data_IF_827768222615
#
_entry.id   IF_827768222615
#
_cell.length_a   1.000
_cell.length_b   1.000
_cell.length_c   1.000
_cell.angle_alpha   90.00
_cell.angle_beta   90.00
_cell.angle_gamma   90.00
#
_symmetry.space_group_name_H-M   'P 1'
#
loop_
_entity.id
_entity.type
_entity.pdbx_description
1 polymer ?
#
# COMPACT_ATOMS: atom_id res chain seq x y z
N UNK A 1 -16.67 -46.56 -125.39
CA UNK A 1 -17.22 -45.74 -124.49
C UNK A 1 -18.00 -46.22 -123.30
N UNK A 2 -17.44 -45.96 -122.42
CA UNK A 2 -18.12 -46.53 -120.85
C UNK A 2 -17.99 -45.82 -119.86
N UNK A 3 -19.90 -45.08 -119.56
CA UNK A 3 -19.84 -44.27 -118.42
C UNK A 3 -19.08 -45.14 -117.10
N UNK A 4 -18.67 -45.09 -116.12
CA UNK A 4 -18.40 -45.02 -114.84
C UNK A 4 -19.34 -44.64 -113.82
N UNK A 5 -20.01 -44.52 -113.80
CA UNK A 5 -20.91 -43.87 -112.44
C UNK A 5 -20.15 -43.96 -111.04
N UNK A 6 -19.56 -43.07 -110.05
CA UNK A 6 -18.94 -42.99 -108.92
C UNK A 6 -20.05 -42.73 -108.26
N UNK A 7 -20.43 -43.81 -107.24
CA UNK A 7 -21.09 -43.92 -105.94
C UNK A 7 -20.36 -43.17 -104.96
N UNK A 8 -21.01 -41.73 -104.85
CA UNK A 8 -20.58 -41.02 -103.30
C UNK A 8 -21.14 -41.85 -102.08
N UNK A 9 -20.41 -41.94 -100.95
CA UNK A 9 -21.00 -42.94 -99.72
C UNK A 9 -20.96 -41.80 -99.15
N UNK A 10 -22.20 -41.59 -98.48
CA UNK A 10 -22.70 -40.14 -97.48
C UNK A 10 -22.16 -40.44 -96.15
N UNK A 11 -21.17 -40.31 -96.01
CA UNK A 11 -21.22 -40.13 -94.35
C UNK A 11 -21.78 -39.70 -93.22
N UNK A 12 -22.37 -40.18 -92.33
CA UNK A 12 -23.11 -39.67 -91.72
C UNK A 12 -22.71 -38.74 -90.57
N UNK A 13 -23.46 -37.47 -90.04
CA UNK A 13 -22.75 -36.85 -88.92
C UNK A 13 -22.39 -37.43 -87.38
N UNK A 14 -21.63 -37.53 -87.31
CA UNK A 14 -21.13 -37.80 -85.74
C UNK A 14 -21.37 -36.35 -85.19
N UNK A 15 -22.52 -37.28 -83.91
CA UNK A 15 -22.82 -35.85 -83.16
C UNK A 15 -21.69 -36.24 -81.71
N UNK A 16 -21.27 -34.73 -82.03
CA UNK A 16 -20.29 -34.18 -80.73
C UNK A 16 -21.05 -33.73 -79.68
N UNK A 17 -20.73 -34.36 -78.69
CA UNK A 17 -21.37 -34.65 -77.61
C UNK A 17 -20.88 -32.87 -76.76
N UNK A 18 -21.95 -32.05 -76.92
CA UNK A 18 -21.42 -30.60 -76.21
C UNK A 18 -21.44 -31.01 -74.40
N UNK A 19 -19.90 -31.20 -73.78
CA UNK A 19 -19.94 -31.13 -72.58
C UNK A 19 -19.98 -29.70 -71.42
N UNK A 20 -20.14 -28.22 -72.30
CA UNK A 20 -20.63 -27.28 -72.07
C UNK A 20 -21.28 -26.76 -71.24
N UNK A 21 -22.90 -27.87 -71.36
CA UNK A 21 -23.98 -27.42 -70.51
C UNK A 21 -23.49 -28.10 -69.08
N UNK A 22 -22.74 -28.87 -69.39
CA UNK A 22 -22.47 -29.34 -68.06
C UNK A 22 -21.44 -29.22 -66.97
N UNK A 23 -20.32 -28.76 -67.81
CA UNK A 23 -19.15 -27.67 -67.35
C UNK A 23 -19.91 -26.91 -66.61
N UNK A 24 -20.87 -25.92 -67.19
CA UNK A 24 -21.49 -24.72 -66.94
C UNK A 24 -22.41 -24.80 -65.33
N UNK A 25 -22.92 -26.37 -65.40
CA UNK A 25 -24.37 -27.37 -64.25
C UNK A 25 -22.92 -27.37 -62.96
N UNK A 26 -21.53 -27.85 -63.37
CA UNK A 26 -20.68 -28.25 -62.17
C UNK A 26 -20.63 -27.12 -61.54
N UNK A 27 -19.94 -25.48 -62.81
CA UNK A 27 -19.58 -24.58 -62.06
C UNK A 27 -20.14 -23.63 -61.13
N UNK A 28 -21.94 -23.78 -61.55
CA UNK A 28 -22.65 -22.91 -60.78
C UNK A 28 -23.23 -23.77 -59.85
N UNK A 29 -23.05 -25.21 -59.65
CA UNK A 29 -23.01 -25.83 -58.34
C UNK A 29 -22.13 -25.49 -57.03
N UNK A 30 -20.90 -25.44 -57.74
CA UNK A 30 -19.61 -25.14 -56.87
C UNK A 30 -19.60 -23.45 -56.49
N UNK A 31 -20.51 -22.50 -57.44
CA UNK A 31 -20.54 -21.02 -56.89
C UNK A 31 -21.66 -21.18 -55.87
N UNK A 32 -22.75 -22.17 -56.25
CA UNK A 32 -23.84 -22.22 -54.97
C UNK A 32 -23.16 -22.66 -53.42
N UNK A 33 -22.87 -23.42 -53.68
CA UNK A 33 -22.28 -24.01 -52.39
C UNK A 33 -20.73 -22.99 -51.83
N UNK A 34 -20.45 -22.75 -52.77
CA UNK A 34 -19.11 -21.80 -52.13
C UNK A 34 -20.22 -19.92 -51.46
N UNK A 35 -21.40 -19.57 -52.27
CA UNK A 35 -21.69 -18.66 -51.65
C UNK A 35 -23.07 -19.09 -50.50
N UNK A 36 -23.37 -20.38 -50.12
CA UNK A 36 -23.87 -20.67 -49.05
C UNK A 36 -23.13 -21.27 -47.98
N UNK A 37 -21.66 -21.40 -48.06
CA UNK A 37 -20.80 -21.31 -47.11
C UNK A 37 -20.92 -20.13 -46.53
N UNK A 38 -20.40 -19.17 -47.58
CA UNK A 38 -19.69 -17.61 -47.41
C UNK A 38 -21.22 -16.96 -46.48
N UNK A 39 -22.59 -17.27 -46.81
CA UNK A 39 -23.42 -16.87 -46.29
C UNK A 39 -23.91 -17.58 -45.00
N UNK A 40 -23.57 -18.87 -44.51
CA UNK A 40 -23.52 -19.39 -43.15
C UNK A 40 -22.54 -19.01 -42.11
N UNK A 41 -21.13 -18.43 -43.07
CA UNK A 41 -20.51 -18.14 -41.96
C UNK A 41 -20.89 -16.86 -41.55
N UNK A 42 -21.01 -16.12 -42.34
CA UNK A 42 -21.37 -14.66 -41.87
C UNK A 42 -22.55 -14.62 -40.95
N UNK A 43 -23.36 -15.38 -41.23
CA UNK A 43 -24.19 -15.26 -39.94
C UNK A 43 -24.20 -15.73 -38.72
N UNK A 44 -23.13 -16.39 -38.98
CA UNK A 44 -22.61 -17.31 -37.55
C UNK A 44 -21.61 -16.55 -37.02
N UNK A 45 -20.94 -15.55 -37.98
CA UNK A 45 -19.59 -15.42 -37.02
C UNK A 45 -19.88 -13.50 -37.47
N UNK A 46 -19.32 -12.89 -36.28
CA UNK A 46 -19.45 -11.13 -36.80
C UNK A 46 -17.63 -11.32 -36.10
N UNK A 47 -17.60 -9.98 -37.26
CA UNK A 47 -15.68 -9.47 -37.23
C UNK A 47 -15.78 -7.97 -37.09
N UNK A 48 -14.29 -7.72 -36.29
CA UNK A 48 -13.97 -6.43 -36.48
C UNK A 48 -12.49 -5.79 -36.86
N UNK A 49 -12.13 -5.47 -37.41
CA UNK A 49 -10.95 -4.86 -37.94
C UNK A 49 -10.70 -3.76 -36.83
N UNK A 50 -11.50 -2.67 -36.27
CA UNK A 50 -11.41 -2.15 -35.16
C UNK A 50 -10.71 -2.55 -34.50
N UNK A 51 -9.72 -3.27 -33.94
CA UNK A 51 -9.77 -3.48 -32.83
C UNK A 51 -7.91 -3.54 -32.48
N UNK A 52 -7.60 -3.43 -31.42
CA UNK A 52 -5.91 -3.51 -31.07
C UNK A 52 -5.61 -4.00 -29.91
N UNK A 53 -4.12 -5.12 -29.82
CA UNK A 53 -3.88 -5.63 -28.68
C UNK A 53 -3.53 -4.41 -27.88
N UNK A 54 -4.22 -4.61 -26.08
CA UNK A 54 -3.56 -3.54 -25.27
C UNK A 54 -2.90 -4.51 -24.01
N UNK A 55 -2.17 -4.00 -23.04
CA UNK A 55 -1.59 -4.75 -21.75
C UNK A 55 -1.26 -3.23 -20.94
N UNK A 56 -0.97 -3.57 -19.66
CA UNK A 56 -1.06 -2.77 -18.56
C UNK A 56 0.89 -1.84 -18.70
N UNK A 57 0.31 -0.97 -18.53
CA UNK A 57 1.42 0.38 -18.78
C UNK A 57 1.83 1.31 -17.37
N UNK A 58 2.72 0.88 -17.03
CA UNK A 58 3.01 0.95 -15.69
C UNK A 58 4.03 2.08 -15.80
N UNK A 59 3.58 3.33 -15.61
CA UNK A 59 4.80 4.32 -15.46
C UNK A 59 5.63 4.59 -13.96
N UNK A 60 6.58 4.78 -14.31
CA UNK A 60 8.21 4.67 -13.34
C UNK A 60 8.28 6.04 -13.13
N UNK A 61 7.43 6.55 -11.94
CA UNK A 61 7.56 7.94 -11.47
C UNK A 61 8.87 7.98 -10.24
N UNK A 62 9.41 9.20 -9.87
CA UNK A 62 10.36 9.38 -8.56
C UNK A 62 9.40 9.91 -7.81
N UNK A 63 9.61 9.03 -6.60
CA UNK A 63 9.22 9.62 -5.15
C UNK A 63 9.98 10.43 -4.36
N UNK A 64 11.01 10.88 -4.82
CA UNK A 64 11.93 12.10 -4.22
C UNK A 64 12.60 12.76 -5.45
N UNK A 65 12.96 13.95 -5.42
CA UNK A 65 13.29 14.84 -6.12
C UNK A 65 14.92 14.35 -6.12
N UNK A 66 16.18 15.05 -7.01
CA UNK A 66 17.41 14.82 -7.13
C UNK A 66 17.73 14.64 -8.69
N UNK A 67 19.85 15.26 -8.96
CA UNK A 67 20.10 14.32 -10.02
C UNK A 67 20.23 12.79 -10.24
N UNK A 68 19.68 12.52 -11.71
CA UNK A 68 20.28 10.95 -11.48
C UNK A 68 21.40 10.67 -12.00
N UNK A 69 22.00 9.68 -10.98
CA UNK A 69 23.15 9.72 -10.75
C UNK A 69 23.55 7.98 -11.81
N UNK A 70 22.87 7.30 -11.75
CA UNK A 70 23.38 6.23 -12.61
C UNK A 70 21.79 5.82 -13.48
N UNK A 71 21.86 5.00 -14.71
CA UNK A 71 20.88 4.60 -15.53
C UNK A 71 21.29 2.90 -15.78
N UNK A 72 20.78 2.24 -15.22
CA UNK A 72 21.25 0.77 -15.48
C UNK A 72 20.35 0.39 -16.49
N UNK A 73 19.31 0.70 -17.23
CA UNK A 73 18.49 0.15 -18.03
C UNK A 73 18.56 0.62 -19.54
N UNK A 74 18.18 0.16 -20.48
CA UNK A 74 18.49 0.81 -22.08
C UNK A 74 17.09 0.58 -22.72
N UNK A 75 16.67 1.18 -23.33
CA UNK A 75 15.33 1.26 -24.22
C UNK A 75 15.06 -0.38 -24.74
N UNK A 76 13.63 -0.57 -24.84
CA UNK A 76 13.39 -2.47 -25.09
C UNK A 76 13.95 -3.24 -24.40
N UNK A 77 14.93 -2.84 -23.35
CA UNK A 77 15.26 -3.93 -22.98
C UNK A 77 14.02 -4.67 -20.96
N UNK A 78 14.35 -6.29 -21.16
CA UNK A 78 13.46 -6.78 -20.30
C UNK A 78 13.60 -6.66 -18.96
N UNK A 79 12.73 -5.87 -18.37
CA UNK A 79 13.24 -6.38 -16.53
C UNK A 79 12.57 -7.07 -15.89
N UNK A 80 13.13 -7.57 -14.66
CA UNK A 80 12.42 -8.30 -13.87
C UNK A 80 12.27 -7.47 -12.29
N UNK A 81 10.76 -7.83 -11.49
CA UNK A 81 10.42 -6.83 -10.41
C UNK A 81 11.65 -7.12 -9.38
N UNK A 82 11.71 -5.46 -9.15
CA UNK A 82 13.21 -5.72 -7.87
C UNK A 82 14.41 -5.42 -8.78
N UNK A 83 14.26 -5.52 -10.26
CA UNK A 83 15.37 -5.01 -10.86
C UNK A 83 16.04 -3.26 -10.65
N UNK A 84 16.98 -3.08 -10.42
CA UNK A 84 17.42 -1.62 -10.35
C UNK A 84 17.96 -0.76 -11.82
N UNK A 85 16.73 0.25 -11.79
CA UNK A 85 16.36 1.00 -13.18
C UNK A 85 17.45 2.05 -13.34
N UNK A 86 17.27 2.92 -12.31
CA UNK A 86 17.67 4.13 -11.73
C UNK A 86 17.82 4.69 -10.62
N UNK A 87 19.49 5.29 -10.41
CA UNK A 87 19.58 5.77 -8.83
C UNK A 87 20.01 7.27 -9.53
N UNK A 88 18.96 7.76 -8.51
CA UNK A 88 19.01 9.37 -7.96
C UNK A 88 20.09 9.14 -6.40
N UNK A 89 21.37 11.02 -6.93
CA UNK A 89 22.40 11.15 -5.77
C UNK A 89 21.25 11.35 -4.55
N UNK A 90 22.24 10.33 -3.83
CA UNK A 90 21.35 10.39 -2.28
C UNK A 90 22.08 10.80 -1.34
N UNK A 91 23.03 11.22 -1.65
CA UNK A 91 24.08 11.98 -0.64
C UNK A 91 23.25 12.68 0.70
N UNK A 92 22.39 13.46 0.13
CA UNK A 92 21.44 14.47 0.78
C UNK A 92 20.87 13.62 1.75
N UNK A 93 20.15 12.50 1.24
CA UNK A 93 19.25 11.45 1.68
C UNK A 93 19.88 11.07 3.04
N UNK A 94 21.16 10.46 2.81
CA UNK A 94 22.41 9.89 3.68
C UNK A 94 22.35 10.97 4.87
N UNK A 95 23.05 12.25 4.61
CA UNK A 95 23.10 13.34 5.55
C UNK A 95 21.71 12.95 6.48
N UNK A 96 20.48 12.90 5.90
CA UNK A 96 19.39 13.38 6.86
C UNK A 96 19.24 12.15 7.36
N UNK A 97 19.16 11.08 7.07
CA UNK A 97 19.53 9.57 7.75
C UNK A 97 20.17 9.84 9.34
N UNK A 98 21.62 10.17 8.52
CA UNK A 98 22.55 10.35 9.56
C UNK A 98 22.29 11.39 10.97
N UNK A 99 21.37 12.37 10.88
CA UNK A 99 20.78 13.75 11.13
C UNK A 99 19.88 12.85 12.01
N UNK A 100 19.04 12.32 11.88
CA UNK A 100 18.04 11.48 12.49
C UNK A 100 18.33 10.51 13.44
N UNK A 101 19.52 9.68 12.91
CA UNK A 101 20.30 8.88 14.06
C UNK A 101 20.42 9.49 15.36
N UNK A 102 21.53 10.46 15.07
CA UNK A 102 22.11 11.50 15.66
C UNK A 102 21.19 11.90 16.88
N UNK A 103 20.13 12.58 16.46
CA UNK A 103 18.95 12.89 17.06
C UNK A 103 18.54 12.15 17.64
N UNK A 104 18.06 10.76 17.29
CA UNK A 104 17.58 9.30 18.20
C UNK A 104 18.40 9.31 19.03
N UNK A 105 20.02 9.41 19.09
CA UNK A 105 20.87 8.74 19.96
C UNK A 105 20.61 10.27 21.38
N UNK A 106 20.66 11.40 21.07
CA UNK A 106 20.70 12.05 21.97
C UNK A 106 19.09 11.94 22.90
N UNK A 107 18.08 11.41 22.22
CA UNK A 107 16.78 11.48 23.20
C UNK A 107 17.00 9.81 24.09
N UNK A 108 17.87 8.90 23.68
CA UNK A 108 18.02 8.18 24.41
C UNK A 108 18.99 8.30 25.59
N UNK A 109 20.30 8.72 25.43
CA UNK A 109 20.66 9.50 26.80
C UNK A 109 19.87 10.29 27.52
N UNK A 110 19.22 11.07 26.99
CA UNK A 110 18.40 11.91 27.73
C UNK A 110 17.34 10.93 28.91
N UNK A 111 16.81 9.47 28.29
CA UNK A 111 16.22 8.47 29.01
C UNK A 111 16.92 8.38 30.05
N UNK A 112 18.66 8.33 29.63
CA UNK A 112 19.28 7.38 30.62
C UNK A 112 19.61 8.75 32.09
N UNK A 113 19.24 9.98 31.19
CA UNK A 113 19.76 10.92 32.34
C UNK A 113 18.56 10.87 33.41
N UNK A 114 17.65 10.73 32.76
CA UNK A 114 15.78 11.22 33.75
C UNK A 114 15.95 9.94 34.66
N UNK A 115 16.37 8.65 33.92
CA UNK A 115 16.53 7.68 34.68
C UNK A 115 17.40 7.62 36.08
N UNK A 116 18.24 8.51 36.04
CA UNK A 116 19.81 8.44 37.01
C UNK A 116 19.19 9.56 37.76
N UNK A 117 18.10 10.85 37.11
CA UNK A 117 17.74 11.73 38.40
C UNK A 117 16.18 10.71 39.35
N UNK A 118 15.67 9.74 37.97
CA UNK A 118 14.54 9.35 39.15
C UNK A 118 15.40 8.44 40.72
N UNK A 119 16.52 7.42 39.98
CA UNK A 119 17.57 6.85 41.18
C UNK A 119 17.58 7.79 42.38
N UNK A 120 18.21 8.65 42.36
CA UNK A 120 18.43 9.66 43.13
C UNK A 120 16.98 10.36 44.13
N UNK A 121 16.18 10.49 43.16
CA UNK A 121 14.71 11.00 44.05
C UNK A 121 14.51 9.34 44.59
N UNK A 122 14.55 8.04 44.21
CA UNK A 122 14.21 6.98 45.12
C UNK A 122 15.21 6.62 46.51
N UNK A 123 16.64 7.37 46.19
CA UNK A 123 17.32 7.49 47.44
C UNK A 123 16.75 8.53 48.59
N UNK A 124 16.58 9.78 48.14
CA UNK A 124 16.09 10.52 48.88
C UNK A 124 14.54 10.25 49.58
N UNK A 125 13.91 9.16 49.33
CA UNK A 125 12.68 8.32 50.13
C UNK A 125 13.00 7.52 50.68
N UNK A 126 14.08 6.86 50.17
CA UNK A 126 15.02 5.77 51.52
C UNK A 126 14.95 6.49 53.08
N UNK A 127 16.05 7.95 52.59
CA UNK A 127 16.75 8.45 53.57
C UNK A 127 15.01 9.20 54.49
N UNK A 128 14.13 9.66 53.80
CA UNK A 128 13.03 10.26 54.35
C UNK A 128 12.24 9.44 55.66
N UNK A 129 12.57 8.06 54.75
CA UNK A 129 11.90 6.89 55.20
C UNK A 129 12.27 6.56 56.67
N UNK A 130 14.12 6.58 56.61
CA UNK A 130 14.69 6.17 57.92
C UNK A 130 14.91 7.08 59.10
N UNK A 131 14.18 8.00 58.51
CA UNK A 131 14.63 9.44 59.09
C UNK A 131 13.05 9.02 60.77
N UNK A 132 12.24 8.09 59.99
CA UNK A 132 10.89 8.16 61.29
C UNK A 132 10.92 7.49 62.08
N UNK A 133 12.30 6.11 62.02
CA UNK A 133 12.42 4.93 63.10
C UNK A 133 13.02 5.71 64.54
N UNK A 134 14.12 6.26 64.52
CA UNK A 134 14.39 7.30 65.49
C UNK A 134 13.63 8.01 66.01
N UNK A 135 12.58 9.24 65.38
CA UNK A 135 11.44 10.10 65.39
C UNK A 135 10.33 9.21 66.18
N UNK A 136 10.06 7.61 65.87
CA UNK A 136 9.21 6.82 66.56
C UNK A 136 9.88 6.91 67.92
N UNK A 137 10.95 6.36 67.46
CA UNK A 137 12.04 5.92 69.24
C UNK A 137 11.29 7.22 70.42
N UNK A 138 11.60 8.35 69.98
CA UNK A 138 11.18 9.22 70.96
C UNK A 138 9.91 9.41 71.47
N UNK A 139 9.03 9.43 70.59
CA UNK A 139 7.46 9.18 71.16
C UNK A 139 7.34 7.74 72.46
N UNK A 140 8.22 6.73 71.52
CA UNK A 140 8.32 5.54 72.95
C UNK A 140 8.77 5.87 74.12
N UNK A 141 9.70 6.68 73.76
CA UNK A 141 10.44 6.86 75.11
C UNK A 141 9.72 7.99 75.67
N UNK A 142 8.82 8.90 75.01
CA UNK A 142 8.17 9.86 75.63
C UNK A 142 6.97 9.27 76.67
N UNK A 143 6.50 8.11 75.70
CA UNK A 143 5.25 7.68 76.26
C UNK A 143 5.76 7.15 78.02
N UNK A 144 6.34 6.38 78.10
CA UNK A 144 7.35 5.69 79.26
C UNK A 144 7.45 6.89 79.98
N UNK A 145 7.84 8.28 79.80
CA UNK A 145 8.27 9.60 80.88
C UNK A 145 6.78 9.76 81.24
N UNK A 146 5.97 9.97 80.47
CA UNK A 146 4.43 10.16 80.57
C UNK A 146 3.83 8.85 81.34
N UNK A 147 4.01 8.03 81.26
CA UNK A 147 3.36 6.84 82.13
C UNK A 147 4.03 7.03 83.94
N UNK A 148 5.60 6.73 83.92
CA UNK A 148 6.03 7.39 85.27
C UNK A 148 5.56 8.53 85.85
N UNK A 149 5.41 9.54 85.08
CA UNK A 149 4.81 10.92 85.91
C UNK A 149 3.44 11.17 86.04
N UNK A 150 2.57 9.80 86.05
CA UNK A 150 1.43 9.73 85.76
C UNK A 150 0.99 8.91 86.97
N UNK A 151 1.41 8.69 87.50
CA UNK A 151 1.64 6.88 88.71
C UNK A 151 2.12 7.87 89.67
N UNK A 152 3.16 9.07 89.76
CA UNK A 152 3.62 9.89 90.31
C UNK A 152 2.51 10.74 91.08
N UNK A 153 2.02 11.37 89.21
CA UNK A 153 0.88 12.10 90.16
C UNK A 153 -0.23 11.38 90.81
N UNK A 154 -0.94 10.14 90.20
CA UNK A 154 -1.83 9.49 90.69
C UNK A 154 -1.49 9.06 92.40
N UNK A 155 -0.31 8.87 92.66
CA UNK A 155 0.59 8.85 93.77
C UNK A 155 0.53 10.07 95.21
N UNK A 156 0.90 11.35 94.52
CA UNK A 156 1.42 12.06 95.73
C UNK A 156 -1.21 12.71 95.62
N UNK A 157 -1.44 12.85 94.48
CA UNK A 157 -3.24 12.96 94.88
C UNK A 157 -4.04 12.03 96.08
N UNK A 158 -3.61 10.49 96.26
CA UNK A 158 -3.72 10.11 96.78
C UNK A 158 -2.93 10.55 98.36
N UNK A 159 -1.60 10.57 98.55
CA UNK A 159 -1.44 11.20 100.09
C UNK A 159 -1.54 12.29 100.20
N UNK A 160 -2.03 13.44 99.05
CA UNK A 160 -2.73 14.48 99.50
C UNK A 160 -4.50 14.23 100.27
N UNK A 161 -4.90 13.33 99.57
CA UNK A 161 -6.70 13.11 100.17
C UNK A 161 -6.50 12.46 101.26
N UNK A 162 -5.12 11.56 101.77
CA UNK A 162 -5.47 11.50 103.01
C UNK A 162 -4.45 12.10 104.13
N UNK A 163 -4.28 13.39 103.62
CA UNK A 163 -3.84 14.31 104.57
C UNK A 163 -2.28 14.51 104.84
N UNK A 164 -1.71 12.81 104.06
CA UNK A 164 -0.10 12.46 103.93
C UNK A 164 0.80 13.02 103.72
N UNK A 165 0.31 14.02 102.55
CA UNK A 165 1.57 14.75 101.49
C UNK A 165 0.94 16.39 101.73
N UNK A 166 1.68 16.97 101.10
CA UNK A 166 2.18 18.46 100.88
C UNK A 166 1.17 18.90 99.86
N UNK A 167 0.63 20.47 99.50
CA UNK A 167 0.07 20.70 98.48
C UNK A 167 1.05 21.05 97.28
N UNK A 168 2.36 21.04 97.96
CA UNK A 168 3.60 21.22 97.17
C UNK A 168 4.16 20.01 96.12
N UNK A 169 4.34 19.42 96.76
CA UNK A 169 4.41 17.39 96.27
C UNK A 169 3.36 17.25 94.95
N UNK A 170 1.72 17.40 95.10
CA UNK A 170 1.15 17.04 94.38
C UNK A 170 0.99 18.33 93.28
N UNK A 171 1.50 19.65 93.46
CA UNK A 171 1.63 20.31 92.21
C UNK A 171 3.04 20.81 91.24
N UNK A 172 4.20 20.10 91.77
CA UNK A 172 4.80 19.78 91.35
C UNK A 172 4.41 18.50 90.56
N UNK A 173 4.05 17.28 90.92
CA UNK A 173 3.92 15.69 90.27
C UNK A 173 3.07 16.67 89.24
N UNK A 174 1.89 17.11 89.40
CA UNK A 174 0.84 17.71 88.12
C UNK A 174 1.78 18.20 87.25
N UNK A 175 2.46 19.53 87.63
CA UNK A 175 3.56 20.08 86.55
C UNK A 175 4.41 19.26 85.91
N UNK A 176 5.07 17.66 86.67
CA UNK A 176 5.87 16.81 86.09
C UNK A 176 5.03 16.25 84.89
N UNK A 177 3.85 15.75 85.03
CA UNK A 177 2.78 15.35 83.78
C UNK A 177 2.51 15.94 82.88
N UNK A 178 2.09 17.30 83.38
CA UNK A 178 1.30 18.21 82.10
C UNK A 178 2.96 18.47 81.15
N UNK A 179 4.10 19.13 81.71
CA UNK A 179 5.42 18.86 80.90
C UNK A 179 5.57 17.64 80.01
N UNK A 180 5.26 16.06 80.21
CA UNK A 180 5.46 14.75 79.82
C UNK A 180 4.59 14.42 78.94
N UNK A 181 3.30 15.07 78.99
CA UNK A 181 2.07 15.26 78.19
C UNK A 181 2.37 16.39 76.93
N UNK A 182 3.07 17.46 77.05
CA UNK A 182 3.65 18.35 76.16
C UNK A 182 4.76 17.76 75.10
N UNK A 183 5.49 17.10 75.91
CA UNK A 183 6.76 16.29 75.87
C UNK A 183 6.76 15.25 74.47
N UNK A 184 5.58 14.09 75.06
CA UNK A 184 4.52 13.55 73.84
C UNK A 184 4.08 14.12 72.69
N UNK A 185 3.51 15.41 73.05
CA UNK A 185 1.98 16.09 72.07
C UNK A 185 3.74 16.69 71.13
N UNK A 186 4.75 16.97 71.50
CA UNK A 186 5.77 17.63 70.77
C UNK A 186 6.40 15.55 69.82
N UNK A 187 6.91 14.95 70.46
CA UNK A 187 7.28 14.12 69.87
C UNK A 187 6.56 13.37 68.39
N UNK A 188 5.02 13.68 68.86
CA UNK A 188 3.97 12.85 67.68
C UNK A 188 3.72 13.92 66.47
N UNK A 189 4.11 15.41 67.28
CA UNK A 189 3.88 16.37 65.77
C UNK A 189 5.48 16.14 65.01
N UNK A 190 6.51 15.76 65.91
CA UNK A 190 7.71 15.46 64.70
C UNK A 190 7.61 14.48 63.86
N UNK A 191 7.09 13.10 64.69
CA UNK A 191 6.65 11.98 63.58
C UNK A 191 5.58 12.36 62.08
N UNK A 192 4.47 13.09 62.85
CA UNK A 192 3.61 13.75 61.65
C UNK A 192 4.50 14.64 60.48
N UNK A 193 5.55 15.68 60.68
CA UNK A 193 6.57 16.00 59.69
C UNK A 193 6.95 15.25 59.20
N UNK A 194 7.65 14.14 59.84
CA UNK A 194 8.96 13.42 58.74
C UNK A 194 7.55 12.63 57.73
N UNK A 195 6.64 12.28 58.07
CA UNK A 195 5.54 11.34 57.77
C UNK A 195 4.87 12.40 56.31
N UNK A 196 5.12 13.71 56.44
CA UNK A 196 4.51 14.53 55.53
C UNK A 196 5.41 14.60 54.21
N UNK A 197 6.56 15.18 55.02
CA UNK A 197 8.01 15.02 54.79
C UNK A 197 8.41 13.90 53.40
N UNK A 198 8.12 12.33 53.96
CA UNK A 198 8.21 11.34 53.03
C UNK A 198 6.93 10.93 51.93
N UNK A 199 5.86 11.72 52.47
CA UNK A 199 4.63 12.03 51.28
C UNK A 199 5.18 12.85 50.13
N UNK A 200 5.36 13.90 50.39
CA UNK A 200 6.20 14.70 49.58
C UNK A 200 7.35 13.92 48.66
N UNK A 201 8.52 13.63 49.12
CA UNK A 201 9.39 12.91 48.75
C UNK A 201 8.80 11.65 47.23
N UNK A 202 7.64 10.95 48.05
CA UNK A 202 6.97 9.72 47.23
C UNK A 202 6.35 10.67 46.12
N UNK A 203 5.96 11.67 46.13
CA UNK A 203 5.18 12.63 45.36
C UNK A 203 6.20 12.70 44.35
N UNK A 204 7.24 13.56 44.40
CA UNK A 204 7.92 13.72 43.41
C UNK A 204 8.93 12.29 42.95
N UNK A 205 8.67 11.47 43.18
CA UNK A 205 8.89 9.91 42.58
C UNK A 205 7.75 9.76 41.07
N UNK A 206 7.01 9.68 41.39
CA UNK A 206 5.99 9.89 40.41
C UNK A 206 6.08 10.07 39.80
N UNK A 207 6.27 11.92 40.00
CA UNK A 207 6.60 13.42 38.68
C UNK A 207 7.83 12.87 37.66
N UNK A 208 8.60 11.90 38.30
CA UNK A 208 10.12 11.73 37.84
C UNK A 208 9.81 10.46 37.42
N UNK A 209 8.64 9.62 37.67
CA UNK A 209 8.39 8.06 36.94
C UNK A 209 7.69 8.75 35.48
N UNK A 210 7.12 10.19 35.64
CA UNK A 210 6.57 10.66 34.59
C UNK A 210 7.40 11.60 33.46
N UNK A 211 8.23 11.58 33.84
CA UNK A 211 9.17 12.28 32.84
C UNK A 211 9.88 11.21 32.14
N UNK A 212 10.17 10.02 32.78
CA UNK A 212 10.83 9.08 32.15
C UNK A 212 9.87 8.67 30.45
N UNK A 213 8.29 8.58 31.30
CA UNK A 213 7.79 8.60 29.99
C UNK A 213 7.53 9.49 28.74
N UNK A 214 7.78 10.75 29.41
CA UNK A 214 7.79 11.63 28.65
C UNK A 214 9.03 12.10 27.46
N UNK A 215 10.07 11.27 28.07
CA UNK A 215 11.16 11.53 27.54
C UNK A 215 11.46 10.02 26.82
N UNK A 216 10.63 8.76 27.01
CA UNK A 216 10.62 7.62 26.02
C UNK A 216 9.26 7.73 24.66
N UNK A 217 8.68 8.95 25.38
CA UNK A 217 7.72 8.86 24.04
C UNK A 217 8.71 9.80 23.12
N UNK A 218 9.72 10.59 23.14
CA UNK A 218 10.21 11.29 22.97
C UNK A 218 11.52 10.27 21.87
N UNK A 219 11.83 9.34 22.59
CA UNK A 219 12.81 8.05 21.77
C UNK A 219 12.07 7.56 20.38
N UNK A 220 10.46 7.25 20.86
CA UNK A 220 9.69 7.11 20.15
C UNK A 220 9.46 7.84 18.43
N UNK A 221 8.92 9.48 19.30
CA UNK A 221 9.37 10.16 18.16
C UNK A 221 10.63 10.02 17.21
N UNK A 222 11.48 10.04 17.79
CA UNK A 222 13.19 10.43 16.98
C UNK A 222 13.22 9.15 15.72
N UNK A 223 12.72 8.21 16.69
CA UNK A 223 12.59 6.70 16.13
C UNK A 223 11.80 6.47 14.50
N UNK A 224 10.55 7.31 14.81
CA UNK A 224 9.50 7.60 13.34
C UNK A 224 10.40 8.50 12.40
N UNK A 225 11.05 9.52 12.92
CA UNK A 225 12.13 10.47 11.86
C UNK A 225 12.91 9.61 11.51
N UNK A 226 13.92 8.69 11.92
CA UNK A 226 14.54 8.24 11.31
C UNK A 226 13.85 7.02 10.65
N UNK A 227 13.15 6.55 11.01
CA UNK A 227 12.39 5.40 10.03
C UNK A 227 11.80 5.94 8.42
N UNK A 228 11.21 7.23 8.60
CA UNK A 228 10.85 8.05 7.64
C UNK A 228 12.25 8.93 6.49
N UNK A 229 13.26 8.91 7.44
CA UNK A 229 15.10 9.63 6.52
C UNK A 229 15.18 8.24 6.07
N UNK A 230 14.92 6.82 6.31
CA UNK A 230 15.39 5.66 5.50
C UNK A 230 14.32 5.35 4.74
N UNK A 231 13.13 6.11 4.62
CA UNK A 231 12.20 5.13 3.47
C UNK A 231 12.28 6.42 2.22
N UNK A 232 12.74 7.68 2.92
CA UNK A 232 13.03 8.68 1.67
C UNK A 232 14.61 8.19 1.04
N UNK A 233 15.53 7.73 1.37
CA UNK A 233 16.51 7.10 1.68
C UNK A 233 16.64 6.13 0.29
N UNK A 234 15.49 4.92 0.69
CA UNK A 234 15.03 4.04 -0.44
C UNK A 234 14.40 4.74 -1.43
N UNK A 235 14.13 5.51 -1.31
CA UNK A 235 13.05 5.82 -2.94
C UNK A 235 14.29 6.71 -3.66
N UNK A 236 15.83 6.82 -3.30
CA UNK A 236 16.75 7.07 -4.12
C UNK A 236 17.07 5.74 -5.40
N UNK A 237 16.77 4.61 -5.37
CA UNK A 237 17.01 3.94 -5.65
C UNK A 237 15.33 3.23 -6.25
N UNK A 238 15.12 3.69 -7.69
CA UNK A 238 13.78 3.07 -8.74
C UNK A 238 14.19 1.61 -9.21
N UNK A 239 13.26 0.74 -8.63
CA UNK A 239 13.45 -0.48 -8.96
C UNK A 239 11.73 -0.75 -9.26
N UNK A 240 11.95 -1.70 -10.30
CA UNK A 240 11.14 -2.38 -11.46
C UNK A 240 9.65 -3.12 -10.34
N UNK A 241 8.62 -2.34 -10.15
CA UNK A 241 7.04 -2.51 -9.56
C UNK A 241 7.17 -4.22 -10.40
N UNK A 242 7.26 -4.24 -11.80
CA UNK A 242 6.26 -5.66 -12.30
C UNK A 242 7.23 -6.15 -13.41
N UNK A 243 7.68 -7.40 -14.07
CA UNK A 243 8.26 -7.70 -15.02
C UNK A 243 7.53 -7.12 -16.44
N UNK A 244 8.58 -7.01 -16.99
CA UNK A 244 8.25 -6.72 -18.78
C UNK A 244 9.22 -5.20 -19.30
N UNK A 245 8.94 -5.08 -20.50
CA UNK A 245 9.71 -4.32 -21.26
C UNK A 245 9.99 -2.84 -20.93
N UNK A 246 11.28 -2.53 -20.68
CA UNK A 246 11.08 -0.53 -20.63
C UNK A 246 10.40 -0.39 -21.62
N UNK A 247 9.81 0.75 -22.17
CA UNK A 247 9.90 1.63 -23.55
C UNK A 247 10.97 2.86 -23.32
N UNK A 248 10.87 3.79 -23.83
CA UNK A 248 12.31 4.75 -24.33
C UNK A 248 11.77 5.44 -23.13
N UNK A 249 12.98 5.61 -22.80
CA UNK A 249 13.91 6.74 -21.81
C UNK A 249 13.60 8.07 -21.89
N UNK A 250 13.27 9.03 -20.87
CA UNK A 250 12.76 10.25 -21.08
C UNK A 250 13.50 11.13 -20.37
N UNK A 251 14.88 10.29 -19.78
CA UNK A 251 15.66 10.76 -19.19
C UNK A 251 17.08 10.68 -19.36
N UNK A 252 18.25 11.46 -18.77
CA UNK A 252 19.03 11.25 -19.58
C UNK A 252 20.78 11.23 -17.47
N UNK A 253 21.54 10.38 -18.02
CA UNK A 253 22.28 10.86 -16.69
C UNK A 253 23.06 12.31 -16.34
N UNK A 254 22.66 12.80 -15.27
CA UNK A 254 22.91 14.18 -14.47
C UNK A 254 21.74 15.04 -14.95
N UNK A 255 20.86 14.80 -15.24
CA UNK A 255 19.61 15.42 -15.29
C UNK A 255 19.07 15.41 -14.08
N UNK A 256 18.26 16.45 -13.57
CA UNK A 256 17.40 16.84 -12.54
C UNK A 256 16.08 16.50 -12.84
N UNK A 257 15.23 15.31 -11.68
CA UNK A 257 14.12 15.24 -11.60
C UNK A 257 13.18 15.47 -10.51
N UNK A 258 11.92 15.66 -10.56
CA UNK A 258 11.10 15.83 -9.58
C UNK A 258 10.05 15.18 -9.34
N UNK A 259 9.54 14.54 -7.93
CA UNK A 259 8.83 14.22 -7.64
C UNK A 259 7.35 14.01 -8.76
N UNK A 260 7.29 12.84 -8.54
CA UNK A 260 5.80 12.51 -9.53
C UNK A 260 6.37 12.25 -11.69
N UNK A 261 7.09 13.18 -11.61
CA UNK A 261 7.81 13.16 -13.08
C UNK A 261 8.21 11.59 -13.51
N UNK A 262 7.27 12.20 -15.04
CA UNK A 262 7.37 10.57 -15.63
C UNK A 262 9.07 10.40 -16.00
N UNK A 263 9.23 8.92 -16.15
CA UNK A 263 10.67 8.96 -16.24
C UNK A 263 10.64 8.08 -17.30
N UNK A 264 9.78 6.41 -17.73
CA UNK A 264 9.90 6.05 -18.60
C UNK A 264 8.39 4.99 -18.06
N UNK A 265 8.12 4.01 -19.39
CA UNK A 265 7.13 2.94 -18.75
C UNK A 265 7.42 1.76 -18.73
N UNK A 266 6.94 0.46 -17.67
CA UNK A 266 7.30 -0.52 -18.22
C UNK A 266 6.24 -1.17 -18.86
N UNK A 267 6.19 -2.00 -19.70
CA UNK A 267 5.24 -2.62 -20.99
C UNK A 267 4.83 -3.92 -20.03
N UNK A 268 4.17 -4.42 -19.28
CA UNK A 268 3.67 -5.51 -18.84
C UNK A 268 3.06 -6.74 -19.66
N UNK A 269 3.93 -7.82 -20.20
CA UNK A 269 3.30 -8.60 -21.21
C UNK A 269 2.58 -9.79 -20.71
N UNK A 270 2.67 -9.77 -19.21
CA UNK A 270 1.82 -10.80 -18.27
C UNK A 270 0.15 -10.86 -18.78
N UNK A 271 -0.61 -9.60 -19.11
CA UNK A 271 -1.53 -9.91 -18.98
C UNK A 271 -1.83 -9.23 -19.92
N UNK A 272 -2.14 -9.60 -21.68
CA UNK A 272 -2.51 -8.96 -22.59
C UNK A 272 -4.09 -9.25 -23.27
N UNK A 273 -4.35 -8.12 -23.25
CA UNK A 273 -6.43 -8.16 -23.60
C UNK A 273 -6.20 -7.24 -25.57
N UNK A 274 -7.29 -7.71 -26.07
CA UNK A 274 -7.27 -7.34 -26.89
C UNK A 274 -9.04 -6.50 -26.91
N UNK A 275 -8.76 -4.96 -27.19
CA UNK A 275 -9.91 -3.87 -27.20
C UNK A 275 -10.09 -3.94 -28.59
N UNK A 276 -11.60 -4.91 -28.92
CA UNK A 276 -12.37 -5.08 -30.57
C UNK A 276 -13.69 -3.82 -30.23
N UNK A 277 -13.54 -3.21 -31.32
CA UNK A 277 -14.98 -2.16 -31.59
C UNK A 277 -15.97 -2.74 -32.01
N UNK A 278 -17.20 -3.16 -31.89
CA UNK A 278 -17.72 -3.77 -32.72
C UNK A 278 -19.05 -2.76 -33.12
N UNK A 279 -19.49 -3.01 -34.07
CA UNK A 279 -20.86 -1.99 -34.34
C UNK A 279 -21.90 -2.24 -33.38
N UNK A 280 -22.81 -1.88 -32.76
CA UNK A 280 -23.88 -1.53 -32.27
C UNK A 280 -24.77 -2.86 -32.30
N UNK A 281 -24.91 -2.62 -33.75
CA UNK A 281 -25.38 -3.95 -34.27
C UNK A 281 -25.21 -5.41 -34.13
N UNK A 282 -24.07 -5.54 -34.25
CA UNK A 282 -23.42 -6.59 -33.75
C UNK A 282 -23.50 -6.69 -32.45
N UNK A 283 -23.79 -6.52 -31.28
CA UNK A 283 -23.33 -6.67 -29.99
C UNK A 283 -24.57 -7.34 -29.40
N UNK A 284 -25.33 -7.26 -30.32
CA UNK A 284 -27.12 -8.04 -30.02
C UNK A 284 -27.00 -9.49 -29.28
N UNK A 285 -26.16 -10.38 -30.58
CA UNK A 285 -25.66 -11.60 -30.29
C UNK A 285 -24.75 -11.98 -29.52
N UNK A 286 -23.82 -10.80 -28.77
CA UNK A 286 -22.79 -11.26 -28.19
C UNK A 286 -23.09 -11.63 -26.36
N UNK A 287 -21.93 -12.94 -25.92
CA UNK A 287 -22.10 -13.22 -24.76
C UNK A 287 -20.80 -13.01 -24.06
N UNK A 288 -21.13 -12.37 -22.80
CA UNK A 288 -19.26 -13.02 -22.06
C UNK A 288 -19.40 -14.43 -22.37
N UNK A 289 -18.22 -15.04 -22.39
CA UNK A 289 -17.50 -16.10 -22.26
C UNK A 289 -17.86 -17.10 -23.52
N UNK A 290 -18.02 -16.08 -24.59
CA UNK A 290 -17.88 -16.68 -26.12
C UNK A 290 -16.30 -16.84 -26.33
N UNK A 291 -16.16 -17.78 -27.42
CA UNK A 291 -15.03 -17.43 -27.78
C UNK A 291 -14.40 -16.68 -28.65
N UNK A 292 -13.26 -16.44 -29.14
CA UNK A 292 -12.96 -14.97 -30.22
C UNK A 292 -12.00 -15.81 -30.87
N UNK A 293 -12.01 -15.38 -32.12
CA UNK A 293 -10.66 -15.78 -33.11
C UNK A 293 -10.01 -14.40 -33.62
N UNK A 294 -8.61 -14.59 -32.64
CA UNK A 294 -8.19 -13.31 -33.09
C UNK A 294 -7.23 -13.42 -34.10
N UNK A 295 -6.97 -12.72 -35.29
CA UNK A 295 -6.04 -12.93 -36.28
C UNK A 295 -5.04 -11.88 -35.87
N UNK A 296 -3.53 -11.63 -35.89
CA UNK A 296 -3.00 -10.45 -35.59
C UNK A 296 -2.39 -9.98 -37.11
N UNK A 297 -2.07 -8.65 -37.63
CA UNK A 297 -2.02 -8.66 -39.08
C UNK A 297 -0.18 -9.31 -39.01
N UNK A 298 -0.09 -8.85 -38.21
CA UNK A 298 2.00 -9.12 -37.77
C UNK A 298 2.49 -10.31 -38.47
N UNK A 299 1.41 -11.46 -37.77
CA UNK A 299 1.57 -12.95 -38.25
C UNK A 299 -0.01 -13.95 -38.92
N UNK A 300 -0.41 -13.36 -39.67
CA UNK A 300 -1.09 -13.82 -40.83
C UNK A 300 -1.40 -15.03 -40.84
N UNK A 301 -0.40 -15.90 -40.75
CA UNK A 301 -0.64 -17.21 -40.65
C UNK A 301 -1.09 -18.19 -39.32
N UNK A 302 -1.17 -17.41 -38.12
CA UNK A 302 -1.64 -17.96 -37.07
C UNK A 302 -2.32 -17.03 -36.09
N UNK A 303 -3.43 -18.26 -35.63
CA UNK A 303 -4.86 -17.99 -35.33
C UNK A 303 -4.30 -17.88 -33.35
N UNK A 304 -4.51 -16.79 -33.05
CA UNK A 304 -5.04 -16.71 -31.00
C UNK A 304 -6.44 -16.96 -31.35
N UNK A 305 -6.35 -17.38 -29.93
CA UNK A 305 -7.82 -17.75 -29.56
C UNK A 305 -7.98 -16.82 -27.88
N UNK A 306 -8.95 -16.68 -27.61
CA UNK A 306 -9.57 -15.31 -27.06
C UNK A 306 -10.86 -15.78 -26.52
N UNK A 307 -11.46 -14.87 -25.30
CA UNK A 307 -12.78 -15.32 -24.91
C UNK A 307 -13.05 -13.70 -23.96
N UNK A 308 -14.17 -13.84 -24.58
CA UNK A 308 -15.29 -12.23 -24.44
C UNK A 308 -14.92 -12.48 -22.65
N UNK A 309 -14.57 -11.25 -22.41
CA UNK A 309 -14.48 -10.60 -20.62
C UNK A 309 -15.31 -9.85 -20.37
N UNK A 310 -15.69 -9.11 -21.28
CA UNK A 310 -16.59 -7.64 -21.16
C UNK A 310 -17.29 -7.31 -22.10
N UNK A 311 -18.14 -6.32 -22.04
CA UNK A 311 -18.77 -5.70 -23.18
C UNK A 311 -19.34 -4.48 -22.50
N UNK A 312 -18.31 -3.20 -22.79
CA UNK A 312 -18.78 -2.17 -22.06
C UNK A 312 -20.02 -1.58 -22.52
N UNK A 313 -20.40 -0.80 -21.52
CA UNK A 313 -22.09 -0.33 -20.89
C UNK A 313 -22.06 0.92 -21.72
N UNK A 314 -21.40 1.65 -22.42
CA UNK A 314 -21.28 2.37 -23.03
C UNK A 314 -20.07 2.42 -24.59
N UNK A 315 -20.85 3.70 -25.54
CA UNK A 315 -19.84 3.76 -26.64
C UNK A 315 -18.69 4.34 -26.97
N UNK A 316 -18.18 4.45 -27.49
CA UNK A 316 -16.49 4.56 -27.51
C UNK A 316 -16.68 6.54 -27.72
N UNK A 317 -17.46 7.08 -27.84
CA UNK A 317 -18.19 8.74 -28.09
C UNK A 317 -18.39 9.05 -26.89
N UNK A 318 -18.97 8.50 -26.04
CA UNK A 318 -19.03 8.65 -24.95
C UNK A 318 -18.20 9.46 -24.04
N UNK A 319 -17.01 8.36 -23.89
CA UNK A 319 -16.26 8.55 -23.54
C UNK A 319 -14.74 9.58 -24.15
N UNK A 320 -15.11 9.78 -25.07
CA UNK A 320 -14.04 10.85 -26.03
C UNK A 320 -13.87 12.24 -24.81
N UNK A 321 -13.09 12.68 -25.43
CA UNK A 321 -12.64 14.29 -24.47
C UNK A 321 -13.75 14.81 -25.18
N UNK A 322 -13.31 15.09 -26.78
CA UNK A 322 -14.69 15.78 -27.46
C UNK A 322 -15.62 14.96 -28.12
N UNK A 323 -16.95 15.11 -28.11
CA UNK A 323 -18.08 14.31 -28.16
C UNK A 323 -18.33 14.61 -29.44
N UNK A 324 -18.42 14.38 -30.54
CA UNK A 324 -18.99 14.31 -32.03
C UNK A 324 -20.21 15.26 -32.04
N UNK A 325 -20.05 16.72 -31.52
CA UNK A 325 -21.58 17.67 -31.85
C UNK A 325 -21.55 18.12 -33.29
N UNK A 326 -22.82 18.13 -33.84
CA UNK A 326 -23.17 18.01 -34.64
C UNK A 326 -23.53 20.06 -35.01
N UNK A 327 -22.34 20.70 -34.87
CA UNK A 327 -22.60 22.03 -34.99
C UNK A 327 -23.78 22.66 -35.99
N UNK A 328 -24.08 21.82 -36.71
CA UNK A 328 -25.22 22.05 -37.70
C UNK A 328 -27.06 22.09 -37.31
N UNK A 329 -27.43 21.69 -36.30
CA UNK A 329 -28.67 20.81 -35.90
C UNK A 329 -29.28 20.21 -36.78
N UNK A 330 -28.51 19.22 -37.58
CA UNK A 330 -28.96 18.47 -38.23
C UNK A 330 -28.46 16.99 -37.35
N UNK A 331 -29.13 16.03 -37.24
CA UNK A 331 -28.93 15.24 -36.16
C UNK A 331 -28.75 13.84 -37.36
N UNK A 332 -27.53 13.20 -37.37
CA UNK A 332 -27.12 12.65 -38.38
C UNK A 332 -27.23 10.70 -37.44
N UNK A 333 -28.26 9.99 -37.77
CA UNK A 333 -27.60 8.74 -36.95
C UNK A 333 -26.25 8.13 -37.78
N UNK A 334 -25.34 8.32 -37.22
CA UNK A 334 -24.07 7.08 -37.17
C UNK A 334 -23.90 5.89 -36.12
N UNK A 335 -23.65 5.22 -36.49
CA UNK A 335 -23.39 3.28 -36.26
C UNK A 335 -22.38 3.90 -35.36
N UNK A 336 -22.72 3.96 -34.41
CA UNK A 336 -22.00 3.63 -32.93
C UNK A 336 -21.37 2.70 -32.52
N UNK A 337 -19.58 2.04 -32.20
CA UNK A 337 -19.43 1.38 -31.58
C UNK A 337 -19.06 0.96 -30.23
N UNK A 338 -19.17 -0.13 -30.12
CA UNK A 338 -18.83 -0.60 -28.51
C UNK A 338 -17.90 -1.55 -28.46
N UNK A 339 -17.10 -1.03 -27.51
CA UNK A 339 -15.83 -1.89 -27.26
C UNK A 339 -15.92 -3.08 -26.53
N UNK A 340 -15.29 -4.22 -26.87
CA UNK A 340 -15.78 -5.47 -26.35
C UNK A 340 -14.11 -5.68 -26.16
N UNK A 341 -13.76 -5.94 -24.42
CA UNK A 341 -12.79 -6.46 -23.88
C UNK A 341 -12.56 -8.09 -24.30
N UNK A 342 -11.63 -8.90 -24.63
CA UNK A 342 -11.20 -9.75 -24.86
C UNK A 342 -9.91 -10.43 -24.36
N UNK A 343 -10.01 -11.25 -23.37
CA UNK A 343 -8.95 -11.34 -23.07
C UNK A 343 -8.34 -13.05 -24.21
N UNK A 344 -6.63 -12.59 -24.55
CA UNK A 344 -5.97 -13.73 -24.79
C UNK A 344 -5.69 -15.14 -24.61
N UNK A 345 -6.09 -16.43 -24.87
CA UNK A 345 -5.76 -17.59 -23.94
C UNK A 345 -4.27 -17.39 -23.53
N UNK A 346 -3.65 -17.76 -22.10
CA UNK A 346 -2.31 -18.36 -22.26
C UNK A 346 -1.95 -19.38 -22.77
N UNK A 347 -0.76 -18.75 -23.18
CA UNK A 347 0.31 -20.04 -23.79
C UNK A 347 0.83 -19.90 -25.19
N UNK A 348 -0.14 -19.18 -26.24
CA UNK A 348 -0.16 -19.12 -27.50
C UNK A 348 0.89 -18.30 -28.11
N UNK A 349 1.53 -17.42 -27.49
CA UNK A 349 2.18 -16.74 -27.91
C UNK A 349 4.25 -16.96 -28.08
N UNK A 350 4.38 -17.71 -27.13
CA UNK A 350 5.82 -18.16 -26.78
C UNK A 350 6.74 -18.22 -28.26
N UNK A 351 6.08 -18.09 -29.52
CA UNK A 351 6.92 -18.13 -30.57
C UNK A 351 6.93 -16.86 -31.66
N UNK A 352 5.69 -16.34 -30.88
CA UNK A 352 5.11 -15.41 -31.55
C UNK A 352 4.47 -14.57 -30.59
N UNK A 353 5.77 -13.53 -30.44
CA UNK A 353 5.71 -12.29 -29.57
C UNK A 353 4.74 -11.25 -30.15
N UNK A 354 3.50 -11.29 -29.25
CA UNK A 354 2.41 -9.81 -29.10
C UNK A 354 2.89 -8.59 -28.47
N UNK A 355 3.03 -7.73 -28.91
CA UNK A 355 2.86 -6.21 -28.54
C UNK A 355 1.72 -5.58 -28.77
N UNK A 356 1.66 -4.75 -27.03
CA UNK A 356 0.33 -3.81 -27.28
C UNK A 356 0.56 -3.13 -28.36
N UNK A 357 -0.39 -2.63 -28.93
CA UNK A 357 -0.50 -1.54 -30.20
C UNK A 357 -0.67 -2.48 -31.42
N UNK A 358 -0.60 -3.73 -31.66
CA UNK A 358 -0.90 -4.31 -32.58
C UNK A 358 -2.37 -4.00 -33.32
N UNK A 359 -2.42 -4.27 -34.63
CA UNK A 359 -3.79 -4.29 -34.80
C UNK A 359 -4.38 -5.85 -35.23
N UNK A 360 -5.19 -6.60 -34.86
CA UNK A 360 -5.81 -7.16 -35.17
C UNK A 360 -7.02 -7.25 -35.47
N UNK A 361 -7.94 -8.40 -36.54
CA UNK A 361 -9.33 -8.88 -36.71
C UNK A 361 -9.76 -9.82 -35.71
N UNK A 362 -10.80 -9.24 -34.94
CA UNK A 362 -11.46 -10.10 -34.17
C UNK A 362 -12.84 -10.94 -34.75
N UNK A 363 -12.72 -12.34 -34.25
CA UNK A 363 -13.91 -12.75 -34.84
C UNK A 363 -14.86 -13.25 -34.07
N UNK A 364 -15.95 -13.22 -33.46
CA UNK A 364 -16.91 -14.03 -32.61
C UNK A 364 -17.65 -15.02 -32.82
N UNK A 365 -17.58 -15.96 -32.57
CA UNK A 365 -18.43 -17.11 -32.86
C UNK A 365 -19.78 -16.78 -32.16
N UNK A 366 -21.00 -16.17 -33.02
CA UNK A 366 -22.54 -15.93 -32.32
C UNK A 366 -23.02 -17.13 -32.72
N UNK A 367 -23.96 -17.83 -32.08
CA UNK A 367 -25.02 -19.14 -32.09
C UNK A 367 -26.17 -18.60 -32.50
#
# INVERSE_FOLDING_TARGET
MANTEETQVTEAPKKKFNFTPYILGVIGIVLIVFITKKVIYAIHNEDTDNSQIQCNIVPIVPKVGGFIEEIRIDDNVYVHKGDTLVRIDDRDLKLQVKKAEVALANAQANVNVTQASQNTTNANVAVANKDISPAQSAIDAAQIRLWQAQQDYDRFKKLLDLGSGTQQQFDNAKAAKELAEKQLEQSQRAVAAYKSRLAASSSNVAVSANNIKVAQIQVEQRQEELDIAQLNLSYAVITAPCDGYVSKKGVQLGQLVSVGQNLFAIVDESDMWVIANFKETQIEKMKIGQKVKIEVDAYPDQKFEGTIQSLQAATGSMFALLPPDNATGNFVKVVQRVPVKIIIDKNQNKNYPLRAGMNVTAVVKVS
#
